data_IF_250189419916
#
_entry.id   IF_250189419916
#
_cell.length_a   1.000
_cell.length_b   1.000
_cell.length_c   1.000
_cell.angle_alpha   90.00
_cell.angle_beta   90.00
_cell.angle_gamma   90.00
#
_symmetry.space_group_name_H-M   'P 1'
#
loop_
_entity.id
_entity.type
_entity.pdbx_description
1 polymer ?
#
# COMPACT_ATOMS: atom_id res chain seq x y z
N UNK A 1 -48.01 -6.58 -2.25
CA UNK A 1 -47.46 -5.61 -3.30
C UNK A 1 -49.24 -4.87 -4.04
N UNK A 2 -49.15 -3.72 -3.65
CA UNK A 2 -50.34 -2.81 -4.39
C UNK A 2 -51.62 -2.10 -3.50
N UNK A 3 -51.20 -1.94 -2.22
CA UNK A 3 -51.87 -1.15 -1.48
C UNK A 3 -51.05 -0.33 -0.65
N UNK A 4 -50.01 0.06 -0.92
CA UNK A 4 -49.37 1.86 -0.20
C UNK A 4 -49.35 2.40 -1.38
N UNK A 5 -49.76 2.43 -2.39
CA UNK A 5 -50.17 4.10 -2.89
C UNK A 5 -51.48 4.61 -2.46
N UNK A 6 -50.29 6.00 -2.01
CA UNK A 6 -51.67 7.11 -1.70
C UNK A 6 -52.38 6.87 -0.78
N UNK A 7 -51.72 6.76 0.30
CA UNK A 7 -52.49 6.98 1.72
C UNK A 7 -52.60 8.63 2.71
N UNK A 8 -53.75 8.70 3.06
CA UNK A 8 -53.08 10.25 3.95
C UNK A 8 -52.13 10.46 4.85
N UNK A 9 -51.63 9.52 5.46
CA UNK A 9 -50.26 9.20 6.55
C UNK A 9 -48.78 9.99 5.70
N UNK A 10 -49.01 9.38 4.59
CA UNK A 10 -47.80 9.80 3.86
C UNK A 10 -47.71 11.00 3.09
N UNK A 11 -49.08 12.15 3.29
CA UNK A 11 -49.57 13.74 2.58
C UNK A 11 -49.41 14.01 4.32
N UNK A 12 -49.83 13.73 5.20
CA UNK A 12 -49.80 14.35 6.55
C UNK A 12 -48.15 14.85 6.75
N UNK A 13 -47.24 13.70 6.98
CA UNK A 13 -46.29 13.51 7.18
C UNK A 13 -44.98 14.76 6.21
N UNK A 14 -45.90 15.14 5.33
CA UNK A 14 -45.51 15.57 3.59
C UNK A 14 -45.71 17.21 4.18
N UNK A 15 -46.95 17.05 4.58
CA UNK A 15 -47.47 18.94 4.32
C UNK A 15 -46.96 19.36 6.03
N UNK A 16 -46.25 18.71 6.98
CA UNK A 16 -45.45 18.78 7.77
C UNK A 16 -44.05 18.91 7.63
N UNK A 17 -43.61 18.47 6.59
CA UNK A 17 -42.27 18.61 5.98
C UNK A 17 -42.51 20.09 5.11
N UNK A 18 -43.47 20.48 4.62
CA UNK A 18 -43.95 21.29 3.35
C UNK A 18 -44.18 22.24 4.48
N UNK A 19 -44.90 22.58 5.11
CA UNK A 19 -45.13 23.75 5.89
C UNK A 19 -44.12 24.28 6.92
N UNK A 20 -42.98 23.76 7.36
CA UNK A 20 -41.56 24.65 7.99
C UNK A 20 -40.82 25.10 7.15
N UNK A 21 -41.88 26.45 7.56
CA UNK A 21 -41.20 28.23 7.27
C UNK A 21 -40.40 28.57 8.60
N UNK A 22 -39.27 27.77 9.45
CA UNK A 22 -38.77 27.91 10.86
C UNK A 22 -37.20 28.34 10.87
N UNK A 23 -37.22 29.60 12.23
CA UNK A 23 -36.51 30.19 12.14
C UNK A 23 -35.11 29.54 12.27
N UNK A 24 -34.29 30.17 12.18
CA UNK A 24 -32.55 29.83 12.62
C UNK A 24 -32.46 29.14 14.27
N UNK A 25 -33.41 29.19 14.79
CA UNK A 25 -32.95 29.00 16.80
C UNK A 25 -32.91 27.68 16.95
N UNK A 26 -34.05 26.60 16.39
CA UNK A 26 -34.49 25.14 16.58
C UNK A 26 -33.92 24.03 16.08
N UNK A 27 -32.34 23.91 15.83
CA UNK A 27 -31.94 23.29 15.35
C UNK A 27 -31.33 21.91 15.11
N UNK A 28 -31.51 21.46 16.28
CA UNK A 28 -30.71 20.16 16.73
C UNK A 28 -31.89 18.35 16.26
N UNK A 29 -32.43 18.25 16.82
CA UNK A 29 -32.83 16.97 16.55
C UNK A 29 -33.96 16.88 14.78
N UNK A 30 -34.19 18.14 14.75
CA UNK A 30 -35.12 17.91 13.55
C UNK A 30 -34.34 18.02 11.92
N UNK A 31 -33.24 18.24 11.86
CA UNK A 31 -32.83 18.46 11.05
C UNK A 31 -32.28 17.03 10.53
N UNK A 32 -32.24 16.25 11.54
CA UNK A 32 -31.70 14.79 11.16
C UNK A 32 -32.64 13.88 10.71
N UNK A 33 -33.84 14.20 10.96
CA UNK A 33 -35.32 14.07 10.84
C UNK A 33 -35.94 14.04 9.14
N UNK A 34 -35.66 15.33 8.56
CA UNK A 34 -35.80 15.60 7.26
C UNK A 34 -34.92 14.64 6.27
N UNK A 35 -33.89 14.58 7.05
CA UNK A 35 -32.78 13.82 5.41
C UNK A 35 -32.81 12.33 5.56
N UNK A 36 -33.32 11.99 6.53
CA UNK A 36 -33.09 10.61 6.62
C UNK A 36 -35.08 9.91 6.26
N UNK A 37 -36.03 10.46 6.20
CA UNK A 37 -37.58 10.77 6.06
C UNK A 37 -36.97 10.72 4.54
N UNK A 38 -36.71 11.74 4.38
CA UNK A 38 -36.56 11.90 2.53
C UNK A 38 -35.58 11.07 1.84
N UNK A 39 -34.53 10.03 2.65
CA UNK A 39 -33.54 8.95 2.30
C UNK A 39 -34.72 8.19 2.08
N UNK A 40 -35.53 7.67 3.43
CA UNK A 40 -36.25 6.37 2.91
C UNK A 40 -36.89 6.60 2.03
N UNK A 41 -37.83 7.56 1.29
CA UNK A 41 -38.42 8.12 0.65
C UNK A 41 -37.67 7.84 -0.95
N UNK A 42 -36.30 8.02 -0.92
CA UNK A 42 -36.02 7.89 -2.50
C UNK A 42 -35.45 6.28 -2.18
N UNK A 43 -35.11 5.31 -1.43
CA UNK A 43 -34.25 4.17 -1.11
C UNK A 43 -36.27 3.15 -1.08
N UNK A 44 -36.97 3.17 -1.04
CA UNK A 44 -38.43 2.94 -0.92
C UNK A 44 -39.31 3.31 -2.78
N UNK A 45 -38.45 4.26 -3.14
CA UNK A 45 -39.27 4.78 -4.37
C UNK A 45 -40.52 5.29 -4.38
N UNK A 46 -40.19 6.00 -3.28
CA UNK A 46 -41.94 6.76 -2.55
C UNK A 46 -42.09 8.09 -3.18
N UNK A 47 -42.98 8.73 -3.00
CA UNK A 47 -43.35 10.19 -3.35
C UNK A 47 -42.60 10.58 -4.78
N UNK A 48 -43.01 9.98 -5.92
CA UNK A 48 -42.03 9.84 -6.94
C UNK A 48 -42.90 11.53 -7.62
N UNK A 49 -43.92 11.78 -7.30
CA UNK A 49 -44.96 13.35 -7.85
C UNK A 49 -44.38 14.25 -7.15
N UNK A 50 -43.88 14.14 -6.22
CA UNK A 50 -43.45 15.69 -5.47
C UNK A 50 -41.81 15.39 -5.05
N UNK A 51 -40.91 14.57 -6.26
CA UNK A 51 -39.39 14.62 -6.04
C UNK A 51 -38.81 16.00 -6.70
N UNK A 52 -39.12 16.49 -7.08
CA UNK A 52 -38.58 18.01 -7.80
C UNK A 52 -38.81 19.16 -6.23
N UNK A 53 -40.25 18.97 -5.86
CA UNK A 53 -40.06 19.80 -4.34
C UNK A 53 -39.38 19.24 -3.71
N UNK A 54 -39.38 17.96 -3.04
CA UNK A 54 -38.03 17.09 -2.36
C UNK A 54 -36.93 17.82 -2.37
N UNK A 55 -36.20 17.70 -3.72
CA UNK A 55 -34.73 17.64 -4.06
C UNK A 55 -34.94 19.78 -3.65
N UNK A 56 -35.68 20.40 -4.45
CA UNK A 56 -35.52 21.84 -4.00
C UNK A 56 -35.51 22.50 -2.89
N UNK A 57 -36.52 21.81 -1.57
CA UNK A 57 -36.52 22.21 -0.55
C UNK A 57 -34.79 21.31 0.06
N UNK A 58 -34.32 20.16 -0.06
CA UNK A 58 -33.13 20.13 0.73
C UNK A 58 -31.85 20.59 -0.22
N UNK A 59 -31.93 21.37 -1.36
CA UNK A 59 -30.92 21.92 -2.21
C UNK A 59 -30.73 23.38 -0.76
N UNK A 60 -32.31 23.95 -0.55
CA UNK A 60 -32.26 25.17 -0.10
C UNK A 60 -31.73 25.17 1.46
N UNK A 61 -32.27 24.06 1.99
CA UNK A 61 -31.66 23.39 3.35
C UNK A 61 -30.15 23.61 3.42
N UNK A 62 -29.63 22.52 2.24
CA UNK A 62 -27.94 22.58 2.33
C UNK A 62 -27.61 23.68 2.26
N UNK A 63 -27.98 24.44 0.74
CA UNK A 63 -27.76 26.02 0.74
C UNK A 63 -27.23 27.05 2.11
N UNK A 64 -28.89 26.95 2.64
CA UNK A 64 -28.65 27.42 4.08
C UNK A 64 -27.69 27.41 4.87
N UNK A 65 -27.27 25.72 5.42
CA UNK A 65 -26.35 25.34 6.28
C UNK A 65 -24.74 25.87 5.82
N UNK A 66 -24.73 25.96 4.31
CA UNK A 66 -23.41 26.30 4.10
C UNK A 66 -23.11 27.61 4.05
N UNK A 67 -23.85 28.56 3.96
CA UNK A 67 -24.33 29.81 4.26
C UNK A 67 -23.93 30.12 5.66
N UNK A 68 -24.69 29.35 6.87
CA UNK A 68 -24.21 29.48 8.15
C UNK A 68 -22.57 29.18 8.32
N UNK A 69 -21.86 28.39 7.47
CA UNK A 69 -20.63 27.86 7.54
C UNK A 69 -20.87 26.65 8.47
N UNK A 70 -21.77 25.64 8.27
CA UNK A 70 -21.56 24.28 8.66
C UNK A 70 -21.78 23.51 7.05
N UNK A 71 -20.78 23.12 6.64
CA UNK A 71 -20.17 22.71 5.38
C UNK A 71 -20.53 21.11 5.06
N UNK A 72 -19.95 20.86 6.75
CA UNK A 72 -20.40 19.16 6.97
C UNK A 72 -21.86 18.65 7.14
N UNK A 73 -22.80 19.96 7.24
CA UNK A 73 -24.06 19.00 7.34
C UNK A 73 -24.70 19.42 6.08
N UNK A 74 -23.94 20.82 5.27
CA UNK A 74 -24.59 21.07 4.41
C UNK A 74 -24.46 19.96 3.05
N UNK A 75 -23.27 19.43 3.02
CA UNK A 75 -22.81 18.38 2.19
C UNK A 75 -23.56 17.19 1.97
N UNK A 76 -24.09 16.90 3.20
CA UNK A 76 -25.45 15.25 3.46
C UNK A 76 -26.80 15.93 2.77
N UNK A 77 -27.14 17.53 3.06
CA UNK A 77 -28.77 17.52 1.88
C UNK A 77 -28.18 18.01 0.58
N UNK A 78 -26.97 18.35 0.07
CA UNK A 78 -26.80 18.43 -0.95
C UNK A 78 -26.16 17.51 -1.79
N UNK A 79 -26.34 16.28 -1.47
CA UNK A 79 -25.58 14.82 -2.23
C UNK A 79 -27.30 14.53 -2.18
N UNK A 80 -28.35 14.58 -0.71
CA UNK A 80 -29.15 13.79 -1.14
C UNK A 80 -30.31 14.83 -2.01
N UNK A 81 -30.29 15.63 -2.09
CA UNK A 81 -30.85 16.78 -3.45
C UNK A 81 -30.20 16.52 -4.23
N UNK A 82 -28.91 15.88 -5.05
CA UNK A 82 -28.81 15.57 -5.93
C UNK A 82 -29.19 14.49 -6.78
N UNK A 83 -29.06 13.17 -5.90
CA UNK A 83 -29.91 11.72 -5.90
C UNK A 83 -31.29 12.06 -6.41
N UNK A 84 -32.22 12.71 -6.17
CA UNK A 84 -33.51 13.16 -6.09
C UNK A 84 -33.57 13.64 -7.26
N UNK A 85 -32.42 14.60 -7.81
CA UNK A 85 -32.45 15.95 -9.10
C UNK A 85 -31.94 14.31 -9.96
N UNK A 86 -31.04 13.61 -10.25
CA UNK A 86 -30.61 12.61 -10.73
C UNK A 86 -31.98 11.53 -10.91
N UNK A 87 -32.75 11.27 -10.04
CA UNK A 87 -33.85 10.52 -10.32
C UNK A 87 -35.04 10.85 -11.37
N UNK A 88 -34.90 12.06 -11.56
CA UNK A 88 -36.10 12.82 -11.89
C UNK A 88 -35.30 13.15 -13.70
N UNK A 89 -34.08 12.96 -14.05
CA UNK A 89 -33.41 13.29 -15.13
C UNK A 89 -32.65 14.79 -15.38
N UNK A 90 -32.96 15.41 -14.06
CA UNK A 90 -32.31 16.66 -14.06
C UNK A 90 -30.80 16.72 -14.07
N UNK A 91 -30.08 15.93 -15.38
CA UNK A 91 -28.25 16.64 -14.72
C UNK A 91 -28.03 17.73 -14.84
N UNK A 92 -28.15 18.77 -15.13
CA UNK A 92 -28.09 20.03 -15.12
C UNK A 92 -28.15 20.72 -13.66
N UNK A 93 -28.91 20.74 -12.78
CA UNK A 93 -28.99 20.71 -11.47
C UNK A 93 -28.40 19.23 -10.81
N UNK A 94 -28.55 18.15 -10.96
CA UNK A 94 -26.85 17.16 -10.43
C UNK A 94 -25.74 17.75 -10.41
N UNK A 95 -25.25 18.15 -11.62
CA UNK A 95 -23.83 18.75 -11.87
C UNK A 95 -23.53 19.57 -11.34
N UNK A 96 -24.58 21.12 -10.98
CA UNK A 96 -24.52 21.96 -10.40
C UNK A 96 -24.10 21.58 -8.73
N UNK A 97 -25.22 20.89 -8.02
CA UNK A 97 -24.76 20.15 -7.05
C UNK A 97 -23.49 19.43 -6.51
N UNK A 98 -23.19 18.97 -7.53
CA UNK A 98 -22.17 17.93 -7.21
C UNK A 98 -20.84 18.92 -7.39
N UNK A 99 -20.80 19.96 -8.19
CA UNK A 99 -19.84 21.37 -7.33
C UNK A 99 -19.90 22.06 -6.35
N UNK A 100 -21.23 22.15 -5.96
CA UNK A 100 -21.67 23.05 -4.84
C UNK A 100 -20.77 22.19 -3.23
N UNK A 101 -21.56 20.24 -3.66
CA UNK A 101 -20.69 19.67 -2.60
C UNK A 101 -19.05 19.63 -2.42
N UNK A 102 -18.25 19.28 -3.93
CA UNK A 102 -16.88 19.85 -4.08
C UNK A 102 -16.18 21.06 -3.31
N UNK A 103 -16.56 21.89 -3.62
CA UNK A 103 -16.07 23.16 -2.79
C UNK A 103 -16.56 23.76 -1.64
N UNK A 104 -17.70 22.63 -1.14
CA UNK A 104 -17.82 22.86 0.49
C UNK A 104 -16.53 21.84 1.00
N UNK A 105 -15.88 20.81 0.26
CA UNK A 105 -15.06 20.30 0.79
C UNK A 105 -13.52 21.14 0.48
N UNK A 106 -13.55 21.86 -0.34
CA UNK A 106 -12.46 23.01 -0.53
C UNK A 106 -12.23 23.61 0.83
N UNK A 107 -13.41 24.80 0.72
CA UNK A 107 -13.28 25.45 1.88
C UNK A 107 -13.44 24.52 3.40
N UNK A 108 -13.78 23.42 3.63
CA UNK A 108 -13.34 22.71 4.52
C UNK A 108 -11.49 22.67 4.55
N UNK A 109 -11.05 22.21 3.64
CA UNK A 109 -9.57 21.98 3.41
C UNK A 109 -8.81 22.91 4.21
N UNK A 110 -9.25 24.61 3.37
CA UNK A 110 -8.30 25.63 3.77
C UNK A 110 -8.82 25.87 4.58
N UNK A 111 -9.96 25.43 5.44
CA UNK A 111 -9.73 26.58 6.76
C UNK A 111 -9.06 25.32 7.95
N UNK A 112 -8.22 24.48 7.85
CA UNK A 112 -7.92 23.11 8.42
C UNK A 112 -6.22 23.58 8.81
N UNK A 113 -6.12 23.50 9.97
CA UNK A 113 -4.58 23.74 10.58
C UNK A 113 -4.12 22.54 10.15
N UNK A 114 -4.32 21.82 10.23
CA UNK A 114 -3.75 19.95 10.50
C UNK A 114 -3.63 19.69 8.72
N UNK A 115 -2.53 19.87 8.11
CA UNK A 115 -2.35 19.68 6.87
C UNK A 115 -2.38 17.75 6.42
N UNK A 116 -2.74 16.99 6.88
CA UNK A 116 -2.80 15.99 6.55
C UNK A 116 -4.42 15.75 6.37
N UNK A 117 -5.35 16.35 7.53
CA UNK A 117 -6.54 16.50 7.31
C UNK A 117 -7.41 17.26 6.31
N UNK A 118 -6.02 18.42 5.95
CA UNK A 118 -6.32 19.05 5.02
C UNK A 118 -6.64 18.73 3.48
N UNK A 119 -5.51 17.68 3.37
CA UNK A 119 -5.30 16.65 2.36
C UNK A 119 -6.16 15.42 1.96
N UNK A 120 -6.88 15.52 2.90
CA UNK A 120 -8.37 14.15 2.81
C UNK A 120 -9.42 15.02 2.30
N UNK A 121 -9.10 16.07 2.60
CA UNK A 121 -10.11 16.85 1.98
C UNK A 121 -10.30 17.67 0.64
N UNK A 122 -9.13 17.60 0.49
CA UNK A 122 -8.83 18.15 -1.25
C UNK A 122 -8.82 17.14 -1.76
N UNK A 123 -8.79 15.94 -1.48
CA UNK A 123 -8.96 14.30 -1.95
C UNK A 123 -10.94 14.40 -2.42
N UNK A 124 -11.16 14.17 -1.07
CA UNK A 124 -12.66 14.22 -0.61
C UNK A 124 -13.38 14.83 -2.22
N UNK A 125 -12.74 16.02 -2.77
CA UNK A 125 -13.38 17.30 -3.81
C UNK A 125 -13.12 17.16 -4.95
N UNK A 126 -12.03 16.38 -4.83
CA UNK A 126 -11.42 16.07 -6.08
C UNK A 126 -12.44 14.69 -6.73
N UNK A 127 -12.66 13.75 -5.71
CA UNK A 127 -13.36 12.41 -6.35
C UNK A 127 -14.74 12.73 -6.42
N UNK A 128 -15.08 14.27 -5.52
CA UNK A 128 -16.63 14.31 -6.17
C UNK A 128 -16.58 15.53 -7.28
N UNK A 129 -15.74 15.75 -7.94
CA UNK A 129 -15.95 16.29 -9.16
C UNK A 129 -15.77 15.03 -10.40
N UNK A 130 -14.92 14.31 -10.18
CA UNK A 130 -14.56 13.15 -11.02
C UNK A 130 -16.51 12.64 -11.26
N UNK A 131 -17.30 12.83 -10.54
CA UNK A 131 -18.56 12.00 -10.44
C UNK A 131 -18.98 13.06 -11.80
N UNK A 132 -19.29 14.09 -12.06
CA UNK A 132 -19.62 14.63 -13.12
C UNK A 132 -18.54 13.74 -14.51
N UNK A 133 -19.57 13.22 -15.46
CA UNK A 133 -19.00 12.71 -16.89
C UNK A 133 -18.04 13.88 -17.23
N UNK A 134 -16.91 13.75 -18.28
CA UNK A 134 -16.07 14.39 -18.92
C UNK A 134 -16.41 15.55 -19.99
N UNK A 135 -17.94 15.10 -20.48
CA UNK A 135 -18.16 15.52 -21.87
C UNK A 135 -18.84 16.79 -21.11
N UNK A 136 -19.41 16.89 -19.92
CA UNK A 136 -20.17 17.98 -19.12
C UNK A 136 -19.11 18.91 -18.30
N UNK A 137 -18.08 18.72 -17.98
CA UNK A 137 -17.04 19.28 -17.29
C UNK A 137 -16.66 21.24 -18.28
N UNK A 138 -16.18 20.73 -19.21
CA UNK A 138 -16.15 22.22 -20.14
C UNK A 138 -17.29 23.15 -19.35
N UNK A 139 -18.61 23.03 -19.52
CA UNK A 139 -19.79 24.04 -19.43
C UNK A 139 -19.56 24.46 -17.79
N UNK A 140 -18.65 23.96 -16.72
CA UNK A 140 -18.21 24.12 -14.92
C UNK A 140 -16.75 24.47 -15.31
N UNK A 141 -16.11 24.31 -15.82
CA UNK A 141 -14.94 24.71 -15.83
C UNK A 141 -14.00 23.48 -15.06
N UNK A 142 -14.21 22.19 -14.79
CA UNK A 142 -14.18 21.17 -13.67
C UNK A 142 -12.12 20.79 -13.88
N UNK A 143 -12.29 20.97 -15.60
CA UNK A 143 -10.89 20.38 -15.06
C UNK A 143 -9.52 21.25 -14.86
N UNK A 144 -9.70 22.77 -15.27
CA UNK A 144 -9.37 23.37 -14.70
C UNK A 144 -9.29 23.67 -13.03
N UNK A 145 -10.35 23.72 -12.30
CA UNK A 145 -10.32 23.32 -11.14
C UNK A 145 -9.93 21.73 -10.98
N UNK A 146 -10.29 21.14 -11.34
CA UNK A 146 -9.20 19.75 -10.73
C UNK A 146 -7.91 19.84 -10.94
N UNK A 147 -7.44 20.57 -11.61
CA UNK A 147 -5.45 20.87 -12.07
C UNK A 147 -5.30 21.39 -10.67
N UNK A 148 -5.81 22.82 -10.00
CA UNK A 148 -5.77 23.36 -9.09
C UNK A 148 -5.78 22.77 -7.97
N UNK A 149 -6.57 21.63 -7.88
CA UNK A 149 -7.12 20.78 -7.12
C UNK A 149 -5.46 19.65 -6.84
N UNK A 150 -5.43 19.39 -7.88
CA UNK A 150 -4.07 18.68 -7.49
C UNK A 150 -2.69 19.03 -7.08
N UNK A 151 -2.86 20.31 -7.44
CA UNK A 151 -1.59 20.79 -6.77
C UNK A 151 -1.63 21.11 -5.32
N UNK A 152 -3.11 21.74 -4.95
CA UNK A 152 -3.15 22.60 -3.63
C UNK A 152 -3.10 21.24 -2.96
N UNK A 153 -3.39 19.84 -3.35
CA UNK A 153 -3.50 18.51 -2.58
C UNK A 153 -1.84 18.49 -2.36
N UNK A 154 -0.86 18.34 -3.75
CA UNK A 154 0.19 18.37 -3.71
C UNK A 154 1.23 19.09 -2.38
N UNK A 155 1.31 20.44 -2.69
CA UNK A 155 1.80 20.86 -1.78
C UNK A 155 0.96 20.94 -0.11
N UNK A 156 0.05 20.65 -0.17
CA UNK A 156 -0.10 20.20 1.48
C UNK A 156 0.14 18.73 2.15
N UNK A 157 0.26 17.92 1.07
CA UNK A 157 0.58 16.51 1.25
C UNK A 157 2.00 16.53 1.86
N UNK A 158 2.98 17.58 0.60
CA UNK A 158 4.28 18.02 1.35
C UNK A 158 4.35 18.47 2.84
N UNK A 159 3.30 19.43 2.88
CA UNK A 159 3.59 20.07 4.73
C UNK A 159 2.86 19.39 5.50
N UNK A 160 2.55 17.94 5.26
CA UNK A 160 1.88 16.99 6.24
C UNK A 160 3.12 16.05 6.78
N UNK A 161 3.96 16.04 5.97
CA UNK A 161 5.48 15.19 6.54
C UNK A 161 6.12 16.31 7.43
N UNK A 162 6.00 17.05 7.44
CA UNK A 162 6.43 18.37 8.50
C UNK A 162 5.84 18.37 9.79
N UNK A 163 4.47 18.19 9.93
CA UNK A 163 3.76 17.96 11.12
C UNK A 163 3.88 16.73 11.89
N UNK A 164 4.47 15.76 11.01
CA UNK A 164 4.46 14.20 11.47
C UNK A 164 5.72 14.16 12.89
N UNK A 165 5.02 13.78 13.76
CA UNK A 165 5.92 13.62 15.49
C UNK A 165 6.66 12.74 15.37
N UNK A 166 7.73 12.29 15.34
CA UNK A 166 9.15 10.61 15.64
C UNK A 166 8.48 10.04 16.80
N UNK A 167 7.79 8.93 16.71
CA UNK A 167 7.22 8.30 17.90
C UNK A 167 9.31 7.10 17.86
N UNK A 168 9.64 7.00 19.05
CA UNK A 168 10.76 6.12 19.05
C UNK A 168 10.93 5.37 20.20
N UNK A 169 10.76 4.02 20.30
CA UNK A 169 11.68 3.60 21.18
C UNK A 169 12.93 2.68 21.50
N UNK A 170 13.83 2.36 22.25
CA UNK A 170 15.03 1.75 22.38
C UNK A 170 15.45 0.77 22.34
N UNK A 171 16.04 -0.16 21.80
CA UNK A 171 16.23 -1.36 21.59
C UNK A 171 18.10 -1.62 21.78
N UNK A 172 18.31 -2.65 22.97
CA UNK A 172 19.60 -2.87 23.06
C UNK A 172 20.41 -3.64 22.13
N UNK A 173 20.91 -3.60 21.39
CA UNK A 173 21.18 -4.68 20.29
C UNK A 173 22.97 -5.29 20.40
N UNK A 174 23.41 -5.03 21.41
CA UNK A 174 24.84 -4.78 21.87
C UNK A 174 25.11 -6.37 21.32
N UNK A 175 24.33 -7.25 22.39
CA UNK A 175 24.64 -8.75 21.89
C UNK A 175 24.24 -9.58 20.22
N UNK A 176 23.71 -8.83 19.84
CA UNK A 176 23.19 -9.41 18.26
C UNK A 176 24.82 -8.73 17.64
N UNK A 177 24.70 -7.79 17.72
CA UNK A 177 26.24 -6.93 17.04
C UNK A 177 27.41 -8.11 17.37
N UNK A 178 27.66 -8.39 18.68
CA UNK A 178 29.10 -9.11 18.81
C UNK A 178 28.66 -10.77 18.50
N UNK A 179 27.51 -10.99 18.44
CA UNK A 179 27.11 -12.46 18.15
C UNK A 179 27.30 -12.55 16.48
N UNK A 180 26.80 -11.01 15.76
CA UNK A 180 27.16 -11.84 13.97
C UNK A 180 28.58 -11.62 13.87
N UNK A 181 29.41 -10.40 14.57
CA UNK A 181 30.86 -10.03 14.59
C UNK A 181 31.87 -11.67 14.26
N UNK A 182 31.26 -12.14 15.58
CA UNK A 182 31.82 -13.56 16.16
C UNK A 182 31.84 -14.07 15.08
N UNK A 183 30.40 -14.48 14.54
CA UNK A 183 30.09 -15.74 13.11
C UNK A 183 30.88 -15.44 12.16
N UNK A 184 31.57 -14.23 11.53
CA UNK A 184 31.83 -14.04 10.52
C UNK A 184 33.49 -14.35 10.43
N UNK A 185 34.00 -13.37 11.89
CA UNK A 185 35.75 -13.31 12.16
C UNK A 185 36.58 -14.87 12.08
N UNK A 186 37.54 -14.34 11.13
CA UNK A 186 38.69 -15.38 11.38
C UNK A 186 38.26 -16.49 10.29
N UNK A 187 37.43 -16.82 9.62
CA UNK A 187 36.98 -17.74 9.01
C UNK A 187 38.00 -17.29 6.82
N UNK A 188 37.51 -18.39 6.30
CA UNK A 188 38.32 -18.42 5.06
C UNK A 188 37.02 -17.63 4.25
N UNK A 189 37.19 -16.80 2.98
CA UNK A 189 36.70 -15.89 3.09
C UNK A 189 35.46 -16.25 2.36
N UNK A 190 35.64 -17.68 1.63
CA UNK A 190 34.08 -18.50 1.39
C UNK A 190 32.97 -18.79 2.63
N UNK A 191 33.61 -18.95 3.91
CA UNK A 191 33.33 -19.60 5.22
C UNK A 191 32.68 -18.29 5.48
N UNK A 192 33.05 -16.98 5.23
CA UNK A 192 32.99 -16.01 6.01
C UNK A 192 31.63 -15.06 5.52
N UNK A 193 31.70 -15.32 4.35
CA UNK A 193 30.54 -14.83 3.14
C UNK A 193 29.29 -15.41 3.68
N UNK A 194 29.09 -16.73 3.92
CA UNK A 194 28.29 -18.07 4.18
C UNK A 194 27.62 -17.59 5.52
N UNK A 195 28.54 -17.36 6.14
CA UNK A 195 28.47 -16.46 7.48
C UNK A 195 27.59 -15.78 7.65
N UNK A 196 28.16 -14.33 6.92
CA UNK A 196 27.51 -13.37 6.74
C UNK A 196 25.96 -13.50 6.08
N UNK A 197 25.67 -14.70 5.29
CA UNK A 197 24.14 -15.11 4.48
C UNK A 197 23.35 -15.55 5.21
N UNK A 198 23.77 -16.23 6.35
CA UNK A 198 23.32 -16.63 7.06
C UNK A 198 23.25 -16.04 8.90
N UNK A 199 23.54 -14.83 8.97
CA UNK A 199 23.87 -14.24 10.20
C UNK A 199 22.58 -13.97 10.60
N UNK A 200 21.07 -13.45 10.14
CA UNK A 200 19.78 -13.78 10.57
C UNK A 200 19.12 -14.87 10.22
N UNK A 201 18.47 -15.03 11.33
CA UNK A 201 17.20 -16.14 11.18
C UNK A 201 16.01 -15.55 10.04
N UNK A 202 16.09 -16.97 9.47
CA UNK A 202 14.91 -17.15 8.17
C UNK A 202 13.45 -16.54 8.93
N UNK A 203 13.03 -15.30 8.30
CA UNK A 203 11.49 -15.18 8.77
C UNK A 203 10.66 -16.14 8.35
N UNK A 204 9.99 -16.21 9.55
CA UNK A 204 8.55 -16.91 9.57
C UNK A 204 7.46 -16.46 9.62
N UNK A 205 6.42 -16.09 8.42
CA UNK A 205 5.09 -15.20 8.42
C UNK A 205 4.58 -16.04 9.40
N UNK A 206 4.21 -17.37 9.47
CA UNK A 206 3.64 -17.96 10.84
C UNK A 206 3.73 -16.72 11.69
N UNK A 207 4.78 -17.04 12.56
CA UNK A 207 5.16 -15.86 13.86
C UNK A 207 4.82 -14.97 13.86
N UNK A 208 5.42 -14.09 12.63
CA UNK A 208 5.10 -12.54 12.50
C UNK A 208 3.60 -12.41 12.13
N UNK A 209 2.57 -12.79 11.68
CA UNK A 209 1.38 -13.14 11.52
C UNK A 209 0.73 -13.33 13.03
N UNK A 210 1.01 -13.89 13.49
CA UNK A 210 0.82 -14.27 15.27
C UNK A 210 0.55 -13.11 15.86
N UNK A 211 2.05 -12.82 15.97
CA UNK A 211 2.51 -11.65 16.70
C UNK A 211 1.76 -10.49 16.25
N UNK A 212 1.49 -10.49 14.98
CA UNK A 212 0.55 -8.94 14.40
C UNK A 212 -0.51 -9.02 15.18
N UNK A 213 -1.36 -10.28 14.58
CA UNK A 213 -2.50 -10.65 15.32
C UNK A 213 -2.61 -10.25 16.50
N UNK A 214 -1.98 -10.38 17.50
CA UNK A 214 -1.89 -10.33 19.15
C UNK A 214 -1.33 -8.72 19.33
N UNK A 215 -1.05 -8.29 18.65
CA UNK A 215 -0.43 -6.74 18.55
C UNK A 215 -1.79 -5.72 18.30
N UNK A 216 -2.73 -6.43 17.73
CA UNK A 216 -3.61 -5.73 17.28
C UNK A 216 -5.08 -5.94 18.22
N UNK A 217 -4.99 -6.76 18.41
CA UNK A 217 -5.83 -7.54 19.76
C UNK A 217 -5.70 -6.25 21.21
N UNK A 218 -4.57 -6.40 21.20
CA UNK A 218 -3.53 -5.65 22.43
C UNK A 218 -4.14 -3.68 22.47
N UNK A 219 -4.47 -3.65 21.12
CA UNK A 219 -3.94 -2.08 20.73
C UNK A 219 -5.59 -2.00 20.26
N UNK A 220 -6.46 -2.43 20.65
CA UNK A 220 -8.25 -2.21 19.67
C UNK A 220 -8.57 -0.85 19.61
N UNK A 221 -8.28 0.53 20.43
CA UNK A 221 -8.07 1.80 19.98
C UNK A 221 -7.16 2.54 19.13
N UNK A 222 -6.07 2.10 18.62
CA UNK A 222 -5.23 2.54 17.37
C UNK A 222 -5.42 1.85 16.20
N UNK A 223 -5.99 0.71 16.03
CA UNK A 223 -6.54 -0.16 14.83
C UNK A 223 -8.35 0.07 14.44
N UNK A 224 -8.88 1.16 15.48
CA UNK A 224 -10.09 1.13 14.69
C UNK A 224 -9.76 2.64 14.19
N UNK A 225 -8.40 3.23 14.35
CA UNK A 225 -8.36 4.77 13.67
C UNK A 225 -7.52 4.15 12.27
N UNK A 226 -8.39 5.08 11.16
CA UNK A 226 -7.91 4.68 9.78
C UNK A 226 -6.59 5.19 9.68
N UNK A 227 -5.17 4.62 9.14
CA UNK A 227 -4.03 5.19 8.83
C UNK A 227 -3.53 5.62 7.42
N UNK A 228 -2.96 6.68 7.26
CA UNK A 228 -2.78 6.79 6.18
C UNK A 228 -1.15 6.84 5.58
N UNK A 229 -0.89 6.24 4.44
CA UNK A 229 0.96 6.07 4.66
C UNK A 229 1.24 7.11 3.10
N UNK A 230 2.43 7.87 3.74
CA UNK A 230 2.45 9.00 3.10
C UNK A 230 3.78 8.63 2.64
N UNK A 231 4.04 8.85 1.28
CA UNK A 231 5.53 8.98 0.32
C UNK A 231 6.54 10.24 0.53
N UNK A 232 7.82 9.73 0.86
CA UNK A 232 8.68 10.98 0.66
C UNK A 232 8.18 12.26 -0.08
N UNK A 233 7.92 12.17 -1.06
CA UNK A 233 6.98 13.34 -1.94
C UNK A 233 5.25 13.97 -1.42
N UNK A 234 5.48 13.30 -0.40
CA UNK A 234 4.13 14.03 0.10
C UNK A 234 2.91 13.40 -0.44
N UNK A 235 2.79 12.44 -1.26
CA UNK A 235 2.35 11.70 -1.29
C UNK A 235 1.03 10.56 -0.54
N UNK A 236 0.04 10.76 -0.61
CA UNK A 236 -0.92 9.37 0.02
C UNK A 236 -0.65 7.88 -0.73
N UNK A 237 0.15 7.07 -0.49
CA UNK A 237 0.25 5.47 -1.40
C UNK A 237 -0.57 4.65 -0.86
N UNK A 238 -0.97 4.27 0.46
CA UNK A 238 -1.78 3.43 0.67
C UNK A 238 -2.61 4.10 2.33
N UNK A 239 -4.03 3.66 2.39
CA UNK A 239 -4.78 4.07 3.58
C UNK A 239 -5.05 2.40 4.01
N UNK A 240 -5.09 2.67 5.06
CA UNK A 240 -5.33 1.27 6.34
C UNK A 240 -7.21 2.42 6.97
N UNK A 241 -8.06 1.57 6.24
CA UNK A 241 -9.27 1.66 7.10
C UNK A 241 -9.26 1.13 8.21
N UNK A 242 -10.23 1.44 9.44
CA UNK A 242 -10.63 1.21 10.61
C UNK A 242 -11.13 -0.41 10.60
N UNK A 243 -10.53 -1.11 12.03
CA UNK A 243 -11.21 -2.39 11.65
C UNK A 243 -12.66 -2.72 12.19
N UNK A 244 -13.19 -2.97 11.54
CA UNK A 244 -14.76 -3.95 11.70
C UNK A 244 -14.27 -5.11 12.48
N UNK A 245 -14.35 -5.29 13.77
CA UNK A 245 -13.94 -6.74 14.49
C UNK A 245 -14.79 -7.43 14.74
N UNK A 246 -16.02 -7.14 13.99
CA UNK A 246 -17.02 -8.35 13.90
C UNK A 246 -17.08 -9.49 13.11
N UNK A 247 -15.91 -9.24 11.98
CA UNK A 247 -15.79 -10.20 11.03
C UNK A 247 -14.31 -10.36 10.75
N UNK A 248 -13.63 -11.49 11.24
CA UNK A 248 -12.28 -11.63 11.08
C UNK A 248 -12.13 -12.24 9.57
N UNK A 249 -12.76 -12.58 8.78
CA UNK A 249 -12.54 -13.03 7.59
C UNK A 249 -12.66 -11.80 6.38
N UNK A 250 -13.52 -10.97 6.85
CA UNK A 250 -13.70 -9.48 6.24
C UNK A 250 -12.53 -9.00 5.24
N UNK A 251 -12.23 -8.63 4.39
CA UNK A 251 -11.18 -7.89 3.66
C UNK A 251 -11.00 -6.83 4.16
N UNK A 252 -11.58 -6.07 5.09
CA UNK A 252 -11.19 -4.65 6.11
C UNK A 252 -9.89 -5.59 6.74
N UNK A 253 -10.47 -6.48 7.67
CA UNK A 253 -9.53 -7.17 8.60
C UNK A 253 -8.55 -7.92 8.32
N UNK A 254 -8.45 -8.45 7.22
CA UNK A 254 -6.88 -9.04 6.16
C UNK A 254 -6.39 -7.84 5.74
N UNK A 255 -6.95 -6.46 5.17
CA UNK A 255 -5.99 -5.48 5.15
C UNK A 255 -5.16 -4.62 6.05
N UNK A 256 -5.94 -5.06 7.53
CA UNK A 256 -5.38 -3.98 8.72
C UNK A 256 -4.32 -5.33 9.08
N UNK A 257 -4.38 -6.20 8.87
CA UNK A 257 -3.50 -7.59 9.77
C UNK A 257 -1.79 -7.33 8.58
N UNK A 258 -2.56 -7.55 7.09
CA UNK A 258 -1.71 -7.16 6.33
C UNK A 258 -0.93 -5.79 6.91
N UNK A 259 -0.69 -4.68 6.68
CA UNK A 259 -0.24 -3.36 7.55
C UNK A 259 0.51 -3.45 8.67
N UNK A 260 -0.12 -4.33 9.27
CA UNK A 260 0.18 -4.50 11.00
C UNK A 260 1.64 -5.89 10.48
N UNK A 261 1.73 -6.57 9.86
CA UNK A 261 2.68 -7.37 9.45
C UNK A 261 3.48 -6.82 9.13
N UNK A 262 3.55 -5.64 7.73
CA UNK A 262 4.49 -5.32 6.87
C UNK A 262 5.21 -4.28 7.91
N UNK A 263 4.72 -3.26 8.95
CA UNK A 263 4.97 -2.68 9.86
C UNK A 263 5.81 -3.44 10.46
N UNK A 264 5.46 -4.53 11.34
CA UNK A 264 6.53 -5.49 12.38
C UNK A 264 7.60 -5.96 11.45
N UNK A 265 7.34 -6.65 10.58
CA UNK A 265 8.62 -6.93 9.31
C UNK A 265 9.20 -5.89 9.30
N UNK A 266 9.04 -4.40 9.07
CA UNK A 266 9.99 -3.25 9.12
C UNK A 266 10.84 -2.93 10.22
N UNK A 267 10.54 -3.23 11.27
CA UNK A 267 10.79 -2.84 12.51
C UNK A 267 11.91 -4.26 12.88
N UNK A 268 11.81 -5.45 12.67
CA UNK A 268 12.68 -6.37 12.51
C UNK A 268 13.54 -6.24 11.88
N UNK A 269 13.41 -6.18 10.31
CA UNK A 269 14.41 -5.48 9.42
C UNK A 269 15.66 -4.62 9.81
N UNK A 270 14.96 -3.48 10.21
CA UNK A 270 15.97 -2.53 10.72
C UNK A 270 17.11 -3.20 12.49
N UNK A 271 16.08 -4.34 13.34
CA UNK A 271 17.24 -4.55 14.18
C UNK A 271 17.96 -5.61 13.48
N UNK A 272 17.84 -6.24 12.33
CA UNK A 272 18.92 -7.45 11.30
C UNK A 272 19.58 -6.20 11.04
N UNK A 273 19.40 -5.20 10.44
CA UNK A 273 20.08 -4.31 9.69
C UNK A 273 21.51 -4.14 10.62
N UNK A 274 21.16 -3.49 11.62
CA UNK A 274 22.16 -2.83 12.72
C UNK A 274 22.74 -3.92 13.74
N UNK A 275 22.29 -4.58 13.79
CA UNK A 275 22.47 -5.80 14.90
C UNK A 275 23.24 -7.15 14.16
N UNK A 276 23.17 -7.02 12.84
CA UNK A 276 23.86 -8.19 12.30
C UNK A 276 24.07 -8.15 11.37
N UNK A 277 23.19 -8.02 9.98
CA UNK A 277 23.79 -7.67 8.89
C UNK A 277 25.32 -6.63 8.71
N UNK A 278 25.02 -5.04 8.95
CA UNK A 278 26.14 -4.18 8.77
C UNK A 278 27.68 -4.53 9.61
N UNK A 279 27.03 -5.33 11.03
CA UNK A 279 28.22 -5.53 12.17
C UNK A 279 29.39 -6.67 11.03
N UNK A 280 28.34 -7.44 10.40
CA UNK A 280 28.79 -8.85 9.72
C UNK A 280 29.76 -8.50 8.30
N UNK A 281 29.22 -7.33 8.01
CA UNK A 281 29.44 -6.91 6.56
C UNK A 281 30.93 -6.02 7.00
N UNK A 282 31.18 -5.54 8.36
CA UNK A 282 32.03 -4.75 8.56
C UNK A 282 33.23 -6.01 8.65
N UNK A 283 32.88 -6.52 9.55
CA UNK A 283 34.14 -7.63 9.65
C UNK A 283 34.66 -8.28 8.49
N UNK A 284 33.86 -8.81 7.37
CA UNK A 284 34.20 -9.72 5.97
C UNK A 284 34.83 -8.43 5.19
N UNK A 285 34.74 -7.30 4.98
CA UNK A 285 35.31 -6.07 4.37
C UNK A 285 36.76 -5.81 5.45
N UNK A 286 36.97 -6.01 6.55
CA UNK A 286 38.13 -5.76 7.60
C UNK A 286 39.21 -6.71 6.65
N UNK A 287 38.61 -8.08 6.73
CA UNK A 287 39.15 -9.88 7.23
C UNK A 287 39.76 -9.86 5.28
N UNK A 288 39.01 -9.49 4.32
CA UNK A 288 38.75 -9.86 2.59
C UNK A 288 38.99 -9.30 2.11
N UNK A 289 39.59 -9.15 1.00
CA UNK A 289 39.80 -9.06 -0.14
C UNK A 289 38.92 -9.00 -1.55
N UNK A 290 37.83 -9.33 -1.39
CA UNK A 290 37.23 -10.31 -2.30
C UNK A 290 36.82 -9.62 -3.72
N UNK A 291 37.25 -9.90 -4.62
CA UNK A 291 37.44 -9.49 -6.12
C UNK A 291 35.43 -9.82 -6.87
N UNK A 292 34.98 -8.97 -7.91
CA UNK A 292 33.96 -9.48 -8.85
C UNK A 292 33.64 -10.59 -8.87
N UNK A 293 34.45 -10.97 -9.61
CA UNK A 293 35.37 -12.52 -9.67
C UNK A 293 34.58 -13.92 -8.84
N UNK A 294 34.70 -12.95 -7.88
CA UNK A 294 34.77 -14.24 -6.88
C UNK A 294 32.73 -14.24 -6.55
N UNK A 295 31.97 -13.24 -6.71
CA UNK A 295 30.91 -13.01 -6.99
C UNK A 295 30.12 -13.25 -7.96
N UNK A 296 31.12 -13.16 -9.01
CA UNK A 296 30.12 -13.95 -10.15
C UNK A 296 30.56 -15.70 -10.08
N UNK A 297 31.72 -15.93 -9.75
CA UNK A 297 31.69 -17.25 -9.80
C UNK A 297 30.61 -17.57 -8.85
N UNK A 298 30.32 -17.67 -7.72
CA UNK A 298 29.36 -17.77 -6.59
C UNK A 298 27.73 -17.45 -7.33
N UNK A 299 27.72 -16.53 -8.17
CA UNK A 299 26.18 -16.65 -8.93
C UNK A 299 26.21 -17.53 -9.83
N UNK A 300 27.61 -18.24 -10.22
CA UNK A 300 27.17 -19.11 -11.08
C UNK A 300 26.92 -20.52 -10.82
N UNK A 301 27.30 -20.82 -9.85
CA UNK A 301 27.46 -22.31 -9.22
C UNK A 301 25.15 -21.95 -8.45
N UNK A 302 24.82 -21.27 -8.57
CA UNK A 302 23.67 -20.85 -7.47
C UNK A 302 22.63 -21.36 -8.44
N UNK A 303 21.68 -22.43 -8.12
CA UNK A 303 20.77 -22.76 -8.89
C UNK A 303 19.51 -21.75 -9.26
N UNK A 304 19.60 -21.05 -8.15
CA UNK A 304 18.45 -19.79 -8.47
C UNK A 304 19.03 -18.40 -9.51
N UNK A 305 20.06 -18.31 -9.71
CA UNK A 305 20.37 -17.42 -10.44
C UNK A 305 20.45 -17.71 -12.06
N UNK A 306 19.26 -17.45 -13.06
CA UNK A 306 19.21 -17.98 -14.10
C UNK A 306 20.55 -17.28 -14.98
N UNK A 307 21.24 -18.73 -16.03
CA UNK A 307 21.80 -18.59 -16.95
C UNK A 307 21.68 -16.99 -17.80
N UNK A 308 23.26 -16.80 -17.86
CA UNK A 308 23.99 -15.89 -18.47
C UNK A 308 23.31 -14.12 -17.87
N UNK A 309 23.09 -14.50 -16.20
CA UNK A 309 22.96 -13.56 -15.48
C UNK A 309 23.93 -13.46 -14.61
N UNK A 310 24.61 -13.98 -14.39
CA UNK A 310 25.83 -14.86 -13.01
C UNK A 310 26.65 -13.39 -13.22
N UNK A 311 26.53 -12.65 -14.48
CA UNK A 311 27.56 -10.99 -14.18
C UNK A 311 26.75 -9.65 -13.93
N UNK A 312 25.52 -10.15 -13.89
CA UNK A 312 24.79 -8.86 -13.34
C UNK A 312 24.56 -9.03 -12.10
N UNK A 313 24.48 -10.45 -11.20
CA UNK A 313 24.33 -10.40 -9.70
C UNK A 313 25.46 -10.16 -9.34
N UNK A 314 26.54 -10.91 -9.69
CA UNK A 314 27.93 -11.03 -9.50
C UNK A 314 28.38 -9.51 -8.97
N UNK A 315 28.28 -8.63 -10.16
CA UNK A 315 28.41 -7.03 -10.14
C UNK A 315 27.58 -6.49 -8.94
N UNK A 316 26.31 -6.77 -8.89
CA UNK A 316 25.37 -6.36 -8.00
C UNK A 316 25.90 -6.42 -6.63
N UNK A 317 26.04 -7.73 -5.92
CA UNK A 317 26.54 -8.15 -4.76
C UNK A 317 27.78 -7.72 -4.86
N UNK A 318 29.14 -7.26 -5.52
CA UNK A 318 30.13 -6.69 -5.23
C UNK A 318 29.95 -5.61 -4.88
N UNK A 319 29.01 -4.54 -5.85
CA UNK A 319 28.96 -3.12 -5.16
C UNK A 319 28.50 -3.15 -3.66
N UNK A 320 27.54 -3.94 -3.41
CA UNK A 320 26.99 -3.60 -1.45
C UNK A 320 28.02 -4.28 -1.02
N UNK A 321 29.18 -4.97 -1.33
CA UNK A 321 30.28 -5.45 -0.27
C UNK A 321 31.43 -4.34 -0.38
N UNK A 322 31.56 -3.49 -1.30
CA UNK A 322 31.68 -2.56 -1.13
C UNK A 322 31.08 -0.96 -0.65
N UNK A 323 30.22 -1.46 -0.36
CA UNK A 323 29.20 -0.18 0.37
C UNK A 323 28.27 0.80 -0.55
N UNK A 324 28.73 0.43 -1.93
CA UNK A 324 27.76 1.16 -2.88
C UNK A 324 27.17 0.13 -2.95
N UNK A 325 25.65 0.63 -2.23
CA UNK A 325 24.31 0.05 -1.99
C UNK A 325 23.53 0.84 -3.49
N UNK A 326 23.74 2.00 -3.99
CA UNK A 326 23.50 2.91 -4.94
C UNK A 326 23.73 1.82 -6.51
N UNK A 327 24.91 1.45 -6.35
CA UNK A 327 24.96 0.62 -7.69
C UNK A 327 24.20 -0.94 -7.64
N UNK A 328 24.45 -1.25 -6.12
CA UNK A 328 24.03 -2.67 -5.78
C UNK A 328 22.06 -2.57 -6.34
N UNK A 329 21.72 -1.61 -5.28
CA UNK A 329 19.96 -1.87 -5.91
C UNK A 329 19.65 -1.47 -7.55
N UNK A 330 20.63 -0.57 -7.79
CA UNK A 330 19.90 -0.61 -9.41
C UNK A 330 20.14 -1.74 -10.29
N UNK A 331 21.42 -2.54 -9.91
CA UNK A 331 21.88 -3.59 -10.50
C UNK A 331 20.60 -4.87 -9.93
N UNK A 332 20.29 -5.19 -9.12
CA UNK A 332 20.00 -5.90 -8.08
C UNK A 332 18.37 -6.41 -8.03
N UNK A 333 17.91 -5.02 -8.21
CA UNK A 333 16.27 -4.77 -7.96
C UNK A 333 15.62 -5.93 -9.66
N UNK A 334 16.42 -5.48 -10.81
CA UNK A 334 16.10 -6.15 -12.05
C UNK A 334 16.38 -7.60 -12.05
N UNK A 335 17.37 -7.91 -11.57
CA UNK A 335 17.67 -8.89 -11.39
C UNK A 335 17.07 -9.76 -10.77
N UNK A 336 16.07 -10.10 -9.18
CA UNK A 336 15.16 -10.10 -8.72
C UNK A 336 13.84 -10.72 -9.25
N UNK A 337 13.80 -9.42 -10.34
CA UNK A 337 12.35 -9.22 -11.09
C UNK A 337 12.63 -10.70 -11.58
N UNK A 338 13.57 -10.61 -13.02
CA UNK A 338 13.91 -11.58 -13.69
C UNK A 338 13.97 -12.76 -13.05
N UNK A 339 14.78 -13.22 -11.88
CA UNK A 339 14.65 -14.79 -11.49
C UNK A 339 13.07 -14.96 -11.00
N UNK A 340 12.22 -14.32 -10.43
CA UNK A 340 11.07 -14.38 -10.17
C UNK A 340 10.87 -15.15 -11.21
N UNK A 341 10.34 -14.28 -12.02
CA UNK A 341 9.49 -14.84 -13.30
C UNK A 341 10.47 -15.72 -14.63
N UNK A 342 11.75 -16.21 -14.35
CA UNK A 342 12.31 -17.48 -15.02
C UNK A 342 11.88 -18.59 -14.21
N UNK A 343 11.98 -18.91 -13.01
CA UNK A 343 11.44 -19.51 -12.13
C UNK A 343 10.02 -19.95 -12.25
N UNK A 344 9.16 -18.94 -12.21
CA UNK A 344 7.69 -19.00 -12.63
C UNK A 344 7.83 -19.85 -14.02
N UNK A 345 8.37 -19.23 -15.16
CA UNK A 345 8.41 -20.53 -16.18
C UNK A 345 8.95 -21.29 -16.28
N UNK A 346 9.80 -21.46 -15.62
CA UNK A 346 10.21 -22.91 -15.48
C UNK A 346 9.04 -23.98 -14.66
N UNK A 347 8.39 -23.67 -14.14
CA UNK A 347 7.39 -24.34 -13.63
C UNK A 347 5.84 -24.41 -14.29
N UNK A 348 6.09 -23.75 -15.34
CA UNK A 348 4.67 -24.12 -16.35
C UNK A 348 4.01 -22.50 -16.01
N UNK A 349 4.35 -21.57 -15.33
CA UNK A 349 3.09 -20.28 -15.41
C UNK A 349 3.32 -19.16 -15.85
N UNK A 350 2.23 -18.92 -16.42
CA UNK A 350 1.96 -17.84 -17.51
C UNK A 350 2.51 -16.56 -16.39
N UNK A 351 3.55 -16.09 -17.30
CA UNK A 351 3.74 -14.53 -16.90
C UNK A 351 3.72 -13.46 -17.85
N UNK A 352 3.20 -13.60 -18.50
CA UNK A 352 2.96 -12.52 -19.58
C UNK A 352 1.28 -12.05 -19.76
N UNK A 353 0.91 -10.82 -19.69
CA UNK A 353 -0.72 -10.37 -20.35
C UNK A 353 -0.78 -9.85 -21.85
N UNK A 354 -1.74 -10.57 -22.37
CA UNK A 354 -2.21 -10.39 -23.59
C UNK A 354 -3.23 -9.07 -23.79
N UNK A 355 -3.16 -8.03 -24.20
CA UNK A 355 -3.75 -6.69 -24.00
C UNK A 355 -4.55 -6.53 -25.09
N UNK A 356 -5.75 -5.59 -25.27
CA UNK A 356 -6.78 -5.93 -25.92
C UNK A 356 -6.81 -5.68 -27.61
N UNK A 357 -5.82 -5.32 -27.81
CA UNK A 357 -4.70 -5.34 -29.44
C UNK A 357 -3.72 -6.75 -29.87
N UNK A 358 -3.94 -7.21 -28.60
CA UNK A 358 -2.44 -8.56 -28.78
C UNK A 358 -1.80 -8.75 -28.79
N UNK A 359 -1.22 -7.15 -28.40
CA UNK A 359 0.07 -7.40 -28.04
C UNK A 359 0.38 -8.15 -26.50
N UNK A 360 1.46 -9.20 -26.50
CA UNK A 360 1.98 -9.85 -25.16
C UNK A 360 2.87 -9.31 -24.70
N UNK A 361 2.40 -9.02 -23.20
CA UNK A 361 3.58 -8.35 -22.60
C UNK A 361 3.86 -8.30 -21.24
N UNK A 362 5.22 -8.75 -21.08
CA UNK A 362 5.63 -9.06 -19.31
C UNK A 362 5.41 -8.36 -18.30
N UNK A 363 4.28 -9.46 -17.69
CA UNK A 363 4.01 -8.78 -16.18
C UNK A 363 5.27 -8.22 -15.15
N UNK A 364 4.95 -7.27 -14.71
CA UNK A 364 6.06 -6.93 -13.81
C UNK A 364 6.20 -7.44 -12.38
N UNK A 365 7.18 -7.41 -11.61
CA UNK A 365 7.39 -8.38 -10.32
C UNK A 365 6.03 -8.10 -9.26
N UNK A 366 5.54 -7.11 -8.95
CA UNK A 366 4.26 -6.75 -8.65
C UNK A 366 3.34 -7.51 -9.11
N UNK A 367 2.83 -7.84 -9.95
CA UNK A 367 1.47 -8.59 -10.79
C UNK A 367 2.45 -10.19 -10.72
N UNK A 368 3.87 -10.38 -10.86
CA UNK A 368 4.01 -12.09 -10.64
C UNK A 368 3.57 -12.13 -9.18
N UNK A 369 4.18 -11.63 -8.16
CA UNK A 369 4.35 -12.10 -6.68
C UNK A 369 2.32 -12.14 -5.92
N UNK A 370 1.65 -11.36 -6.40
CA UNK A 370 0.00 -11.65 -6.62
C UNK A 370 -0.36 -13.40 -7.02
N UNK A 371 0.67 -14.36 -7.82
CA UNK A 371 0.40 -15.65 -8.31
C UNK A 371 0.03 -16.55 -7.07
N UNK A 372 -0.29 -17.39 -6.39
CA UNK A 372 -0.73 -18.40 -5.76
C UNK A 372 1.17 -19.52 -6.22
N UNK A 373 1.13 -19.65 -7.17
CA UNK A 373 2.03 -20.47 -7.61
C UNK A 373 3.53 -19.69 -7.05
N UNK A 374 3.85 -18.43 -6.98
CA UNK A 374 5.06 -18.18 -5.98
C UNK A 374 5.26 -18.54 -4.42
N UNK A 375 4.25 -18.32 -4.22
CA UNK A 375 4.35 -19.48 -2.63
C UNK A 375 4.41 -20.75 -2.81
N UNK A 376 4.03 -21.48 -3.60
CA UNK A 376 4.54 -22.74 -3.70
C UNK A 376 6.22 -23.09 -4.43
N UNK A 377 6.53 -22.46 -4.97
CA UNK A 377 7.74 -22.57 -5.77
C UNK A 377 8.88 -21.94 -4.48
N UNK A 378 8.78 -20.40 -4.39
CA UNK A 378 9.20 -19.46 -3.05
C UNK A 378 9.03 -20.10 -1.94
N UNK A 379 7.82 -21.10 -1.34
CA UNK A 379 7.69 -21.04 0.11
C UNK A 379 6.84 -19.42 0.27
N UNK A 380 6.36 -19.57 1.31
CA UNK A 380 5.58 -18.18 2.00
C UNK A 380 6.47 -17.48 2.62
N UNK A 381 7.56 -17.51 3.16
CA UNK A 381 8.25 -17.02 3.94
C UNK A 381 9.23 -16.18 2.92
N UNK A 382 9.74 -16.64 1.73
CA UNK A 382 10.62 -15.70 1.21
C UNK A 382 9.33 -15.13 0.64
N UNK A 383 8.04 -15.59 -0.52
CA UNK A 383 7.08 -14.85 -1.26
C UNK A 383 6.88 -13.46 -0.36
N UNK A 384 6.62 -13.61 0.97
CA UNK A 384 6.54 -12.45 2.02
C UNK A 384 7.56 -11.78 1.60
N UNK A 385 8.66 -11.59 2.22
CA UNK A 385 9.67 -11.37 2.00
C UNK A 385 10.10 -10.11 0.76
N UNK A 386 9.69 -10.89 -0.15
CA UNK A 386 9.91 -10.25 -1.68
C UNK A 386 8.84 -9.24 -2.16
N UNK A 387 7.72 -9.72 -1.44
CA UNK A 387 6.39 -9.02 -1.73
C UNK A 387 6.79 -7.39 -1.00
N UNK A 388 6.79 -7.97 0.33
CA UNK A 388 6.99 -6.62 1.27
C UNK A 388 7.99 -5.90 1.03
N UNK A 389 9.36 -6.42 0.24
CA UNK A 389 10.70 -5.90 0.54
C UNK A 389 10.39 -4.60 -1.02
N UNK A 390 10.01 -5.29 -2.05
CA UNK A 390 10.08 -4.80 -3.12
C UNK A 390 8.76 -3.87 -3.86
N UNK A 391 7.51 -4.69 -3.82
CA UNK A 391 6.14 -4.29 -4.29
C UNK A 391 5.23 -3.55 -3.55
N UNK A 392 5.05 -3.51 -2.23
CA UNK A 392 4.07 -3.06 -1.35
C UNK A 392 4.37 -2.02 -0.99
N UNK A 393 3.35 -1.32 -1.52
CA UNK A 393 3.19 0.89 -1.07
C UNK A 393 3.24 0.99 0.58
N UNK A 394 2.71 -0.18 1.65
CA UNK A 394 2.93 -0.12 2.87
C UNK A 394 4.78 -0.38 3.60
N UNK A 395 4.92 -1.17 2.33
CA UNK A 395 6.38 -1.20 2.67
C UNK A 395 7.60 -0.27 1.91
N UNK A 396 8.85 -0.73 1.62
CA UNK A 396 9.90 -0.02 0.94
C UNK A 396 9.37 0.22 -0.34
N UNK A 397 8.83 -0.62 -1.03
CA UNK A 397 8.34 -1.03 -2.49
C UNK A 397 9.63 -0.36 -3.21
N UNK A 398 10.71 -1.25 -2.94
CA UNK A 398 11.91 -0.87 -3.92
C UNK A 398 11.80 -0.70 -5.29
N UNK A 399 11.47 -1.57 -5.67
CA UNK A 399 11.23 -2.27 -7.22
C UNK A 399 10.48 -1.01 -8.01
N UNK A 400 9.44 -0.18 -6.93
CA UNK A 400 8.43 0.80 -7.85
C UNK A 400 9.34 1.79 -7.60
N UNK A 401 9.99 2.54 -6.29
CA UNK A 401 10.08 3.81 -6.50
C UNK A 401 11.55 3.86 -7.01
N UNK A 402 12.28 3.08 -7.08
CA UNK A 402 13.25 2.34 -8.29
C UNK A 402 13.10 2.85 -9.63
N UNK A 403 12.38 1.85 -10.07
CA UNK A 403 11.91 2.07 -11.17
C UNK A 403 11.01 3.33 -11.52
N UNK A 404 10.98 4.32 -11.16
CA UNK A 404 9.85 5.14 -11.14
C UNK A 404 11.08 6.56 -10.74
N UNK A 405 12.42 6.36 -10.82
CA UNK A 405 13.47 7.08 -10.79
C UNK A 405 13.32 8.31 -8.75
N UNK A 406 12.26 7.41 -8.55
CA UNK A 406 12.04 7.83 -7.02
C UNK A 406 12.88 8.22 -5.82
N UNK A 407 14.00 7.15 -5.51
CA UNK A 407 14.86 6.58 -4.50
C UNK A 407 16.32 7.77 -5.28
N UNK A 408 15.95 8.50 -4.41
CA UNK A 408 17.32 9.53 -3.94
C UNK A 408 18.66 8.88 -3.52
N UNK A 409 19.92 9.48 -3.38
CA UNK A 409 21.11 9.07 -3.12
C UNK A 409 20.70 7.74 -1.77
N UNK A 410 20.55 8.82 -0.52
CA UNK A 410 20.19 8.37 1.20
C UNK A 410 18.99 7.52 0.78
N UNK A 411 17.82 7.30 -0.03
CA UNK A 411 17.42 6.17 -0.58
C UNK A 411 17.58 4.94 -0.58
N UNK A 412 18.63 4.95 -1.32
CA UNK A 412 19.57 4.26 -2.14
C UNK A 412 20.55 3.78 -0.94
N UNK A 413 21.36 4.35 0.04
CA UNK A 413 22.02 3.87 1.01
C UNK A 413 21.11 3.24 2.38
N UNK A 414 19.36 3.14 2.68
CA UNK A 414 19.17 2.91 3.48
C UNK A 414 19.38 1.50 3.81
N UNK A 415 19.08 1.24 4.88
CA UNK A 415 18.94 0.02 5.50
C UNK A 415 18.19 -0.80 4.66
N UNK A 416 17.17 -0.76 3.86
CA UNK A 416 16.41 -1.46 3.29
C UNK A 416 17.16 -1.86 2.10
N UNK A 417 17.86 -1.04 1.63
CA UNK A 417 18.93 -1.25 0.56
C UNK A 417 19.63 -2.39 1.03
N UNK A 418 20.19 -2.18 2.02
CA UNK A 418 21.39 -3.09 2.29
C UNK A 418 20.56 -4.58 3.02
N UNK A 419 19.24 -4.42 3.36
CA UNK A 419 18.65 -5.91 4.13
C UNK A 419 18.93 -6.60 2.07
N UNK A 420 18.04 -5.57 1.12
CA UNK A 420 17.90 -6.03 -0.37
C UNK A 420 18.94 -6.80 -0.67
N UNK A 421 20.31 -5.95 -0.75
CA UNK A 421 21.35 -6.99 -1.18
C UNK A 421 21.90 -8.31 -0.11
N UNK A 422 21.63 -7.96 1.41
CA UNK A 422 22.06 -9.22 1.86
C UNK A 422 21.00 -10.40 1.52
N UNK A 423 19.67 -10.20 1.42
CA UNK A 423 18.42 -11.21 1.19
C UNK A 423 19.36 -12.12 -0.88
N UNK A 424 19.79 -10.92 -1.43
CA UNK A 424 20.55 -11.37 -2.56
C UNK A 424 21.28 -12.45 -2.39
N UNK A 425 22.38 -11.66 -1.47
CA UNK A 425 23.67 -12.63 -0.66
C UNK A 425 22.86 -13.95 -0.72
N UNK A 426 22.19 -13.93 0.12
CA UNK A 426 21.19 -14.72 0.92
C UNK A 426 20.94 -15.92 0.05
N UNK A 427 19.79 -15.57 -1.02
CA UNK A 427 19.57 -16.46 -1.96
C UNK A 427 20.51 -17.02 -3.10
N UNK A 428 21.52 -16.71 -3.16
CA UNK A 428 22.59 -17.06 -3.61
C UNK A 428 23.39 -18.39 -3.00
N UNK A 429 23.74 -17.90 -1.64
CA UNK A 429 24.44 -18.82 -0.36
C UNK A 429 23.83 -20.19 -0.36
N UNK A 430 21.90 -20.06 -0.02
CA UNK A 430 21.26 -21.15 0.06
C UNK A 430 21.24 -21.97 -0.56
N UNK A 431 20.43 -21.55 -1.57
CA UNK A 431 20.91 -23.02 -3.14
C UNK A 431 22.14 -23.34 -3.39
N UNK A 432 23.17 -22.46 -3.38
CA UNK A 432 24.49 -23.04 -3.38
C UNK A 432 24.87 -24.22 -2.76
N UNK A 433 24.20 -24.26 -1.17
CA UNK A 433 24.92 -24.86 -0.66
C UNK A 433 23.63 -26.64 -0.92
N UNK A 434 22.24 -26.46 -0.84
CA UNK A 434 21.47 -27.17 -1.09
C UNK A 434 21.96 -27.61 -2.46
N UNK A 435 22.50 -27.57 -3.39
CA UNK A 435 23.11 -28.23 -4.54
C UNK A 435 24.22 -28.74 -4.15
N UNK A 436 25.42 -28.14 -3.51
CA UNK A 436 26.62 -29.01 -2.89
C UNK A 436 26.38 -30.43 -1.90
N UNK A 437 25.32 -30.41 -1.13
CA UNK A 437 24.73 -30.96 0.08
C UNK A 437 24.25 -32.12 -1.04
N UNK A 438 23.27 -32.18 -2.52
CA UNK A 438 22.63 -33.25 -3.00
C UNK A 438 24.03 -33.88 -3.64
N UNK A 439 24.73 -32.45 -4.72
CA UNK A 439 25.63 -33.65 -4.89
C UNK A 439 26.79 -34.46 -4.23
N UNK A 440 26.85 -34.19 -2.97
CA UNK A 440 27.93 -35.08 -2.28
C UNK A 440 27.09 -36.33 -1.57
N UNK A 441 26.08 -36.25 -1.61
CA UNK A 441 24.74 -36.93 -1.47
C UNK A 441 24.63 -38.21 -2.91
N UNK A 442 24.80 -37.87 -3.84
CA UNK A 442 24.96 -38.33 -5.23
C UNK A 442 26.23 -38.85 -5.20
N UNK A 443 27.67 -38.08 -4.91
CA UNK A 443 28.51 -39.02 -4.94
C UNK A 443 29.30 -40.23 -3.91
N UNK A 444 28.04 -39.98 -2.88
CA UNK A 444 28.39 -40.96 -1.75
C UNK A 444 27.22 -42.10 -1.64
N UNK A 445 26.49 -42.00 -3.26
CA UNK A 445 25.31 -43.51 -3.06
C UNK A 445 26.37 -44.59 -3.68
N UNK A 446 26.41 -45.62 -2.91
CA UNK A 446 26.75 -46.37 -3.46
C UNK A 446 26.17 -47.17 -5.11
N UNK A 447 27.63 -47.31 -5.97
CA UNK A 447 27.66 -48.05 -7.24
C UNK A 447 27.00 -49.00 -7.32
N UNK A 448 25.75 -49.07 -7.60
CA UNK A 448 25.84 -50.85 -7.74
C UNK A 448 26.31 -51.17 -8.92
N UNK A 449 27.24 -51.86 -8.84
CA UNK A 449 28.13 -52.42 -10.09
C UNK A 449 27.31 -53.58 -10.26
N UNK A 450 26.33 -53.50 -11.85
CA UNK A 450 25.68 -54.46 -12.48
C UNK A 450 26.81 -55.60 -12.86
N UNK A 451 27.35 -56.58 -11.96
CA UNK A 451 27.99 -57.46 -12.73
C UNK A 451 26.99 -58.32 -13.30
N UNK A 452 26.60 -58.50 -14.60
CA UNK A 452 26.14 -58.96 -15.51
C UNK A 452 26.85 -59.43 -16.56
#
# INVERSE_FOLDING_TARGET
MNNLRDKPMTQFSFEWILSLNWPSHFWGPLHILAIDLATILFDNRLAKEKSRNIAQKLEAFGRLLDDEGKPQYARRYLDAAAAWFDRIGDKAKLHELTVCIAEGWVREASGRSQAAVAASFYENAIQTYRRIPKRERAERDVDERLNELYTLMSDVGRHALNEMRRISSSVDISGLIETARNAVRGRAPLDALLALAGVCSSLRVVSLRESSEAMLKEHPIRTLLSSTHISRDGRVVAKRPGVDWSDPTSQAYRSVLWAEMIRNYGMQLAIWVSGAILPGLEILILEHRLRESDFVSLAGESPIVPHSRERLWGKALFCGYEGDFVAAVHLLTPQIEHMVRWHLKAAGVKTTNLDVDGIENENGLSALLELNEVTRIFGEDLAFELKALFCDPLGPNLRNELAHGLMDHDACQSGYSLFAWWLGLRLICSSFWNRKRNQKSEEDAPVHRTDG
#
